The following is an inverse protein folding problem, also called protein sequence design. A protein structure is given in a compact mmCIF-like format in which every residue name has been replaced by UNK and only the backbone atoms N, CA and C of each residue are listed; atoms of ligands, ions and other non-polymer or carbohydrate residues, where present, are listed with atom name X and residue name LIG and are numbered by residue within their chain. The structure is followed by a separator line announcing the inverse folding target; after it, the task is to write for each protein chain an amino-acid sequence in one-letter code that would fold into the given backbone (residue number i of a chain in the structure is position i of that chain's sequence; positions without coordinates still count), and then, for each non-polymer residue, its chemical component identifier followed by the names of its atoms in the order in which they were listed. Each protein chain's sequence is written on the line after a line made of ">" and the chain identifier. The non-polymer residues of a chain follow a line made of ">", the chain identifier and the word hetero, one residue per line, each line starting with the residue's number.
data_IF_196920853233
#
_entry.id   IF_196920853233
#
_cell.length_a   1.000
_cell.length_b   1.000
_cell.length_c   1.000
_cell.angle_alpha   90.00
_cell.angle_beta   90.00
_cell.angle_gamma   90.00
#
_symmetry.space_group_name_H-M   'P 1'
#
loop_
_entity.id
_entity.type
_entity.pdbx_description
1 polymer ?
#
# COMPACT_ATOMS: atom_id res chain seq x y z
N UNK A 1 -51.83 -45.61 16.82
CA UNK A 1 -51.20 -45.32 15.66
C UNK A 1 -50.04 -44.43 16.35
N UNK A 2 -48.83 -44.86 16.45
CA UNK A 2 -47.62 -43.88 17.11
C UNK A 2 -47.13 -42.71 16.20
N UNK A 3 -46.40 -41.72 16.35
CA UNK A 3 -46.39 -41.15 17.60
C UNK A 3 -45.77 -39.52 17.56
N UNK A 4 -46.14 -38.90 18.72
CA UNK A 4 -44.72 -37.92 19.35
C UNK A 4 -44.43 -36.20 18.29
N UNK A 5 -44.74 -35.68 19.56
CA UNK A 5 -43.89 -34.45 19.87
C UNK A 5 -43.18 -34.29 19.36
N UNK A 6 -42.10 -32.78 19.00
CA UNK A 6 -41.34 -32.77 18.56
C UNK A 6 -41.02 -30.93 18.01
N UNK A 7 -40.81 -30.30 19.19
CA UNK A 7 -40.64 -29.08 19.35
C UNK A 7 -39.39 -28.76 18.29
N UNK A 8 -39.24 -28.07 17.42
CA UNK A 8 -38.07 -27.95 16.54
C UNK A 8 -37.04 -26.96 17.22
N UNK A 9 -36.03 -27.09 17.54
CA UNK A 9 -35.08 -26.19 18.11
C UNK A 9 -34.52 -26.34 16.86
N UNK A 10 -34.32 -25.17 15.89
CA UNK A 10 -32.94 -24.55 14.74
C UNK A 10 -31.64 -25.08 15.59
N UNK A 11 -31.12 -25.46 15.73
CA UNK A 11 -30.04 -25.53 16.08
C UNK A 11 -28.91 -24.59 14.72
N UNK A 12 -29.28 -23.64 14.57
CA UNK A 12 -28.30 -23.12 13.77
C UNK A 12 -27.17 -23.60 14.21
N UNK A 13 -26.04 -24.89 13.81
CA UNK A 13 -24.83 -24.61 13.22
C UNK A 13 -24.00 -23.19 12.92
N UNK A 14 -23.90 -22.92 13.54
CA UNK A 14 -22.44 -21.90 12.87
C UNK A 14 -21.21 -22.53 12.69
N UNK A 15 -21.18 -22.88 10.84
CA UNK A 15 -19.81 -22.92 10.88
C UNK A 15 -19.04 -22.06 10.60
N UNK A 16 -18.08 -22.43 11.61
CA UNK A 16 -17.05 -21.31 11.39
C UNK A 16 -16.30 -21.26 10.10
N UNK A 17 -16.99 -20.95 8.76
CA UNK A 17 -16.56 -19.74 7.80
C UNK A 17 -15.76 -19.21 7.91
N UNK A 18 -14.79 -19.15 7.39
CA UNK A 18 -13.60 -17.52 7.94
C UNK A 18 -14.63 -17.08 6.88
N UNK A 19 -14.66 -15.75 7.88
CA UNK A 19 -15.30 -14.73 6.98
C UNK A 19 -13.80 -13.77 5.90
N UNK A 20 -13.62 -14.64 5.40
CA UNK A 20 -13.22 -13.95 3.68
C UNK A 20 -14.00 -12.93 3.35
N UNK A 21 -12.97 -11.70 3.82
CA UNK A 21 -13.15 -9.96 3.34
C UNK A 21 -13.58 -10.24 1.81
N UNK A 22 -14.25 -9.20 1.56
CA UNK A 22 -15.05 -9.87 0.21
C UNK A 22 -13.77 -8.98 -1.02
N UNK A 23 -13.17 -10.27 -1.78
CA UNK A 23 -12.09 -10.14 -2.99
C UNK A 23 -12.63 -9.25 -3.70
N UNK A 24 -13.59 -8.29 -3.51
CA UNK A 24 -13.92 -7.37 -4.84
C UNK A 24 -13.28 -6.21 -5.06
N UNK A 25 -11.61 -6.02 -4.06
CA UNK A 25 -10.90 -5.33 -4.36
C UNK A 25 -9.59 -6.00 -4.79
N UNK A 26 -9.57 -6.64 -5.00
CA UNK A 26 -7.98 -6.88 -5.83
C UNK A 26 -7.07 -6.17 -6.69
N UNK A 27 -7.04 -4.61 -6.31
CA UNK A 27 -6.30 -4.25 -7.50
C UNK A 27 -4.88 -4.77 -7.42
N UNK A 28 -4.42 -6.09 -8.24
CA UNK A 28 -3.90 -6.69 -8.00
C UNK A 28 -2.56 -6.37 -8.11
N UNK A 29 -1.52 -5.00 -8.07
CA UNK A 29 -1.04 -5.00 -8.08
C UNK A 29 -0.74 -3.40 -7.24
N UNK A 30 -0.95 -2.83 -5.86
CA UNK A 30 -1.12 -1.07 -5.52
C UNK A 30 0.35 -0.54 -5.69
N UNK A 31 0.86 0.09 -6.58
CA UNK A 31 1.99 1.09 -6.42
C UNK A 31 2.50 0.85 -7.64
N UNK A 32 1.80 -0.15 -8.75
CA UNK A 32 2.73 -0.52 -10.20
C UNK A 32 2.50 0.46 -10.99
N UNK A 33 1.34 1.13 -10.56
CA UNK A 33 0.77 2.32 -11.76
C UNK A 33 1.62 3.58 -11.79
N UNK A 34 2.80 3.73 -10.73
CA UNK A 34 3.74 4.71 -10.43
C UNK A 34 5.03 4.19 -10.80
N UNK A 35 5.36 3.22 -11.27
CA UNK A 35 6.41 2.77 -11.32
C UNK A 35 7.04 2.54 -12.94
N UNK A 36 7.57 3.36 -13.77
CA UNK A 36 7.89 3.74 -15.05
C UNK A 36 9.07 3.03 -15.09
N UNK A 37 9.48 1.41 -15.53
CA UNK A 37 10.96 0.90 -15.82
C UNK A 37 11.08 1.99 -16.88
N UNK A 38 12.21 2.98 -16.50
CA UNK A 38 12.67 4.01 -17.97
C UNK A 38 13.24 3.07 -18.58
N UNK A 39 13.07 3.08 -19.88
CA UNK A 39 13.91 2.65 -21.04
C UNK A 39 15.26 3.63 -20.66
N UNK A 40 16.88 2.82 -20.40
CA UNK A 40 17.58 3.66 -20.29
C UNK A 40 18.10 4.75 -21.55
N UNK A 41 17.50 4.78 -22.16
CA UNK A 41 17.55 5.88 -23.68
C UNK A 41 17.97 7.32 -23.27
N UNK A 42 18.03 8.06 -21.79
CA UNK A 42 18.49 9.39 -21.77
C UNK A 42 19.07 9.91 -20.42
N UNK A 43 19.63 8.70 -19.79
CA UNK A 43 20.68 8.87 -18.62
C UNK A 43 21.29 7.53 -18.61
N UNK A 44 22.64 7.58 -19.04
CA UNK A 44 23.49 7.14 -19.05
C UNK A 44 24.05 6.75 -17.37
N UNK A 45 23.85 7.59 -16.37
CA UNK A 45 24.48 8.06 -15.52
C UNK A 45 23.50 7.17 -14.12
N UNK A 46 22.07 7.14 -14.54
CA UNK A 46 21.36 6.45 -13.58
C UNK A 46 21.08 4.75 -13.57
N UNK A 47 21.24 4.21 -12.29
CA UNK A 47 20.47 2.54 -12.50
C UNK A 47 19.09 2.37 -11.53
N UNK A 48 18.09 1.73 -12.34
CA UNK A 48 17.54 1.17 -11.45
C UNK A 48 17.16 0.01 -10.81
N UNK A 49 17.09 -0.05 -9.58
CA UNK A 49 17.25 -1.28 -8.36
C UNK A 49 16.21 -1.10 -7.93
N UNK A 50 15.37 -2.28 -7.61
CA UNK A 50 14.98 -3.16 -7.10
C UNK A 50 14.97 -3.94 -5.78
N UNK A 51 14.27 -2.85 -4.64
CA UNK A 51 14.73 -3.81 -3.15
C UNK A 51 13.39 -4.39 -2.12
N UNK A 52 13.48 -5.83 -1.90
CA UNK A 52 12.01 -6.14 -1.48
C UNK A 52 12.34 -6.70 -0.17
N UNK A 53 11.62 -6.68 0.95
CA UNK A 53 11.27 -6.79 2.35
C UNK A 53 10.18 -7.12 2.51
N UNK A 54 9.55 -8.64 2.79
CA UNK A 54 8.40 -9.20 3.55
C UNK A 54 7.33 -8.32 3.02
N UNK A 55 6.37 -7.61 2.82
CA UNK A 55 5.00 -6.95 2.19
C UNK A 55 5.58 -5.92 1.47
N UNK A 56 7.19 -5.61 1.06
CA UNK A 56 6.96 -4.16 0.51
C UNK A 56 8.29 -4.25 -0.61
N UNK A 57 7.77 -3.90 -2.23
CA UNK A 57 9.06 -3.50 -2.99
C UNK A 57 8.99 -2.51 -3.15
N UNK A 58 10.83 -1.90 -2.78
CA UNK A 58 10.89 -1.20 -3.05
C UNK A 58 12.19 -0.96 -5.23
N UNK A 59 10.96 0.20 -5.49
CA UNK A 59 11.97 0.09 -7.23
C UNK A 59 12.22 1.94 -7.07
N UNK A 60 13.31 1.50 -7.32
CA UNK A 60 14.35 3.07 -7.11
C UNK A 60 15.29 3.78 -7.96
N UNK A 61 15.33 4.89 -8.37
CA UNK A 61 16.75 5.20 -9.42
C UNK A 61 17.62 5.77 -8.65
N UNK A 62 18.79 5.21 -8.95
CA UNK A 62 19.81 5.76 -8.32
C UNK A 62 20.94 6.51 -9.30
N UNK A 63 21.40 7.73 -8.96
CA UNK A 63 22.43 8.07 -9.91
C UNK A 63 24.13 7.54 -9.34
N UNK A 64 25.29 8.14 -10.08
CA UNK A 64 26.56 7.74 -9.90
C UNK A 64 26.91 7.07 -8.63
N UNK A 65 26.51 7.80 -7.53
CA UNK A 65 26.87 7.82 -6.17
C UNK A 65 25.63 7.33 -4.49
N UNK A 66 25.12 6.43 -5.74
CA UNK A 66 24.08 5.88 -4.72
C UNK A 66 23.16 7.12 -4.15
N UNK A 67 22.57 7.84 -4.71
CA UNK A 67 22.19 9.31 -4.54
C UNK A 67 20.46 8.68 -5.21
N UNK A 68 19.68 8.96 -4.51
CA UNK A 68 18.25 8.66 -4.97
C UNK A 68 17.42 9.68 -5.08
N UNK A 69 17.63 9.27 -6.77
CA UNK A 69 16.40 10.37 -7.88
C UNK A 69 15.08 10.10 -7.99
N UNK A 70 14.56 8.87 -7.90
CA UNK A 70 13.31 8.51 -7.73
C UNK A 70 13.11 7.23 -6.62
N UNK A 71 11.88 7.13 -5.75
CA UNK A 71 11.06 6.28 -5.65
C UNK A 71 9.96 5.78 -5.27
N UNK A 72 9.84 4.19 -5.79
CA UNK A 72 8.53 4.09 -5.86
C UNK A 72 8.10 2.91 -4.82
N UNK A 73 7.01 2.56 -3.93
CA UNK A 73 7.29 1.82 -3.00
C UNK A 73 5.51 0.70 -3.54
N UNK A 74 5.74 -0.32 -3.54
CA UNK A 74 4.93 -1.07 -4.20
C UNK A 74 4.43 -2.17 -2.75
N UNK A 75 3.09 -2.26 -2.13
CA UNK A 75 2.69 -3.22 -1.36
C UNK A 75 2.76 -4.95 -1.80
N UNK A 76 3.12 -5.43 -1.14
CA UNK A 76 2.48 -6.59 -2.11
C UNK A 76 2.53 -8.08 -0.64
N UNK A 77 1.02 -7.96 -0.90
CA UNK A 77 0.77 -8.86 0.92
C UNK A 77 0.55 -10.09 0.64
N UNK A 78 0.25 -10.40 -0.71
CA UNK A 78 0.63 -11.94 -1.19
C UNK A 78 1.53 -12.87 -1.89
N UNK A 79 2.09 -14.03 -1.27
CA UNK A 79 3.29 -14.02 -1.97
C UNK A 79 3.62 -14.44 -3.20
N UNK A 80 2.20 -15.08 -4.50
CA UNK A 80 2.15 -15.03 -5.75
C UNK A 80 2.40 -13.29 -6.16
N UNK A 81 1.64 -12.29 -5.29
CA UNK A 81 2.09 -11.18 -6.05
C UNK A 81 3.11 -10.70 -5.35
N UNK A 82 4.30 -10.99 -4.07
CA UNK A 82 5.28 -10.74 -4.63
C UNK A 82 6.29 -11.10 -5.44
N UNK A 83 5.73 -12.72 -6.16
CA UNK A 83 6.48 -13.37 -7.04
C UNK A 83 6.68 -12.49 -8.55
N UNK A 84 5.39 -12.30 -8.88
CA UNK A 84 4.83 -11.78 -9.94
C UNK A 84 5.28 -10.20 -10.48
N UNK A 85 5.21 -9.61 -9.50
CA UNK A 85 6.09 -8.85 -9.38
C UNK A 85 7.42 -8.66 -9.51
N UNK A 86 7.99 -9.37 -8.91
CA UNK A 86 9.58 -9.30 -9.22
C UNK A 86 9.75 -10.44 -10.27
N UNK A 87 8.92 -11.48 -11.02
CA UNK A 87 9.44 -12.05 -12.27
C UNK A 87 9.41 -10.38 -13.43
N UNK A 88 8.84 -9.82 -13.52
CA UNK A 88 8.12 -8.68 -14.43
C UNK A 88 9.72 -7.41 -14.20
N UNK A 89 9.87 -7.59 -13.26
CA UNK A 89 10.93 -6.39 -12.88
C UNK A 89 12.47 -7.47 -13.05
N UNK A 90 12.34 -8.70 -12.87
CA UNK A 90 13.76 -9.77 -12.82
C UNK A 90 14.11 -9.64 -14.46
N UNK A 91 13.17 -8.98 -15.69
CA UNK A 91 14.00 -8.85 -16.87
C UNK A 91 14.74 -7.80 -16.74
N UNK A 92 14.83 -6.57 -16.44
CA UNK A 92 15.32 -5.26 -16.30
C UNK A 92 16.49 -5.23 -15.00
N UNK A 93 16.39 -5.67 -13.70
CA UNK A 93 16.92 -5.90 -12.54
C UNK A 93 17.03 -7.15 -11.66
N UNK A 94 17.91 -7.31 -10.92
CA UNK A 94 17.89 -8.48 -9.87
C UNK A 94 17.70 -8.08 -9.13
N UNK A 95 16.02 -8.48 -8.44
CA UNK A 95 15.81 -7.91 -6.56
C UNK A 95 16.48 -8.58 -5.86
N UNK A 96 16.85 -7.62 -4.76
CA UNK A 96 17.58 -8.26 -3.82
C UNK A 96 16.44 -7.69 -2.84
N UNK A 97 16.95 -9.07 -1.38
CA UNK A 97 16.27 -9.00 -0.56
C UNK A 97 17.34 -8.43 0.60
N UNK A 98 16.46 -7.50 1.34
CA UNK A 98 17.48 -6.35 2.25
C UNK A 98 16.53 -7.28 3.91
N UNK A 99 17.36 -6.28 4.84
CA UNK A 99 16.59 -6.51 6.15
C UNK A 99 15.93 -5.59 6.62
N UNK A 100 14.68 -5.79 7.29
CA UNK A 100 14.43 -4.32 7.89
C UNK A 100 14.56 -3.41 8.04
N UNK A 101 15.80 -3.26 8.91
CA UNK A 101 16.47 -1.78 8.83
C UNK A 101 16.51 -1.39 7.81
N UNK A 102 17.09 -2.36 6.90
CA UNK A 102 17.38 -1.77 5.52
C UNK A 102 16.50 -0.99 4.83
N UNK A 103 15.13 -2.32 4.32
CA UNK A 103 13.89 -1.21 4.16
C UNK A 103 13.31 -0.03 4.82
N UNK A 104 13.56 0.03 5.97
CA UNK A 104 12.99 1.47 6.81
C UNK A 104 13.66 2.32 6.29
N UNK A 105 14.60 2.67 6.56
CA UNK A 105 16.16 3.19 6.56
C UNK A 105 15.65 3.69 4.53
N UNK A 106 15.50 3.06 4.00
CA UNK A 106 15.58 3.32 2.78
C UNK A 106 13.74 3.88 2.17
N UNK A 107 12.85 3.85 2.54
CA UNK A 107 11.35 3.83 3.16
C UNK A 107 11.98 5.93 3.75
N UNK A 108 12.01 5.79 4.65
CA UNK A 108 12.46 6.78 5.05
C UNK A 108 13.29 7.96 4.30
N UNK A 109 14.69 7.81 3.56
CA UNK A 109 14.93 8.01 2.43
C UNK A 109 14.00 8.68 1.41
N UNK A 110 13.47 8.01 0.80
CA UNK A 110 12.07 8.35 0.15
C UNK A 110 10.97 9.17 0.49
N UNK A 111 10.58 9.32 1.63
CA UNK A 111 9.96 10.20 2.79
C UNK A 111 10.46 11.71 2.55
N UNK A 112 11.79 11.39 2.79
CA UNK A 112 12.45 12.67 2.58
C UNK A 112 12.70 13.03 1.02
N UNK A 113 13.10 12.61 0.37
CA UNK A 113 12.60 12.89 -1.33
C UNK A 113 11.69 13.28 -1.79
N UNK A 114 10.78 12.62 -1.51
CA UNK A 114 9.09 12.92 -2.21
C UNK A 114 8.99 14.49 -1.27
N UNK A 115 9.27 14.78 -0.05
CA UNK A 115 9.27 16.23 0.94
C UNK A 115 9.81 17.11 -0.15
N UNK A 116 11.18 16.84 -0.66
CA UNK A 116 11.96 18.11 -1.19
C UNK A 116 11.16 18.36 -2.61
N UNK A 117 10.93 17.41 -3.51
CA UNK A 117 10.10 17.24 -4.85
C UNK A 117 8.65 17.97 -4.38
N UNK A 118 7.92 18.14 -3.70
CA UNK A 118 6.81 18.79 -3.20
C UNK A 118 7.06 20.26 -3.13
N UNK A 119 8.38 20.51 -2.30
CA UNK A 119 8.69 22.21 -1.92
C UNK A 119 9.15 22.17 -2.96
N UNK A 120 10.04 21.45 -3.82
CA UNK A 120 10.17 22.23 -4.93
C UNK A 120 9.41 22.76 -5.76
N UNK A 121 8.35 22.03 -6.13
CA UNK A 121 7.07 22.38 -7.03
C UNK A 121 5.63 23.23 -5.99
N UNK A 122 5.87 23.52 -5.01
CA UNK A 122 5.02 24.43 -4.46
C UNK A 122 5.04 26.00 -4.65
N UNK A 123 5.92 26.70 -5.27
CA UNK A 123 5.64 27.99 -5.55
C UNK A 123 4.53 28.40 -6.47
N UNK A 124 3.72 27.61 -6.72
CA UNK A 124 2.58 27.68 -7.70
C UNK A 124 1.33 27.05 -7.52
N UNK A 125 0.34 27.37 -6.94
CA UNK A 125 -1.08 27.19 -6.48
C UNK A 125 -1.75 27.74 -5.60
N UNK A 126 -2.68 28.95 -5.90
CA UNK A 126 -3.46 29.83 -5.02
C UNK A 126 -4.36 28.34 -4.33
N UNK A 127 -5.08 28.26 -3.70
CA UNK A 127 -6.37 27.74 -3.13
C UNK A 127 -7.13 27.76 -4.16
N UNK A 128 -7.53 26.61 -4.56
CA UNK A 128 -9.30 26.55 -4.99
C UNK A 128 -9.95 25.93 -4.27
N UNK A 129 -10.94 26.36 -3.90
CA UNK A 129 -11.96 25.90 -2.26
C UNK A 129 -12.63 25.39 -3.01
N UNK A 130 -12.43 23.91 -3.12
CA UNK A 130 -13.56 22.82 -4.19
C UNK A 130 -15.04 22.38 -2.70
N UNK A 131 -15.39 22.39 -3.30
CA UNK A 131 -17.30 22.04 -2.61
C UNK A 131 -17.25 21.49 -1.42
N UNK A 132 -17.83 21.41 -0.47
CA UNK A 132 -18.33 20.58 0.53
C UNK A 132 -18.71 19.00 0.58
N UNK A 133 -19.16 18.57 -0.88
CA UNK A 133 -19.60 17.90 -1.35
C UNK A 133 -19.13 16.61 -0.90
N UNK A 134 -17.65 16.65 -1.62
CA UNK A 134 -16.68 15.52 -1.67
C UNK A 134 -16.19 14.88 -0.50
N UNK A 135 -16.03 15.96 0.75
CA UNK A 135 -16.12 15.65 1.99
C UNK A 135 -16.38 15.24 2.94
N UNK A 136 -18.45 14.97 2.24
CA UNK A 136 -19.16 14.22 3.13
C UNK A 136 -19.06 12.35 2.53
N UNK A 137 -19.13 12.24 1.07
CA UNK A 137 -19.13 11.33 1.04
C UNK A 137 -18.13 10.58 1.10
N UNK A 138 -16.69 11.05 1.04
CA UNK A 138 -14.76 10.48 1.81
C UNK A 138 -15.31 10.03 3.18
N UNK A 139 -15.81 10.57 4.02
CA UNK A 139 -16.14 9.89 5.50
C UNK A 139 -17.08 8.78 5.65
N UNK A 140 -18.14 8.70 4.48
CA UNK A 140 -19.06 7.57 4.17
C UNK A 140 -17.97 6.12 3.91
N UNK A 141 -16.97 6.63 2.82
CA UNK A 141 -15.99 5.62 2.23
C UNK A 141 -15.29 5.24 3.36
N UNK A 142 -14.65 5.67 4.78
CA UNK A 142 -13.66 5.68 5.72
C UNK A 142 -12.56 6.06 5.73
N UNK A 143 -12.61 7.27 4.62
CA UNK A 143 -11.49 8.20 4.00
C UNK A 143 -11.66 9.64 4.57
N UNK A 144 -10.59 9.83 5.56
CA UNK A 144 -10.40 11.03 6.02
C UNK A 144 -10.54 12.60 4.87
N UNK A 145 -11.33 13.35 4.71
CA UNK A 145 -11.39 14.23 3.40
C UNK A 145 -10.01 14.69 3.66
N UNK A 146 -9.52 14.98 2.11
CA UNK A 146 -8.69 15.76 1.95
C UNK A 146 -7.71 14.79 1.80
N UNK A 147 -7.52 13.56 2.38
CA UNK A 147 -6.58 12.58 2.28
C UNK A 147 -6.82 11.37 1.00
N UNK A 148 -5.80 10.52 1.17
CA UNK A 148 -6.13 8.96 0.25
C UNK A 148 -5.81 8.26 0.73
N UNK A 149 -4.66 8.39 1.77
CA UNK A 149 -4.26 7.11 2.54
C UNK A 149 -5.00 7.12 4.00
N UNK A 150 -5.10 7.77 4.37
CA UNK A 150 -5.92 7.62 5.83
C UNK A 150 -7.30 7.43 6.19
N UNK A 151 -7.44 6.25 6.38
CA UNK A 151 -8.75 5.09 6.61
C UNK A 151 -8.56 4.01 6.59
N UNK A 152 -9.92 3.96 6.14
CA UNK A 152 -9.96 1.81 6.88
C UNK A 152 -9.77 0.92 5.23
N UNK A 153 -8.04 1.21 5.38
CA UNK A 153 -7.47 1.29 3.93
C UNK A 153 -7.28 2.17 3.09
N UNK A 154 -7.25 2.07 2.08
CA UNK A 154 -7.16 3.88 1.40
C UNK A 154 -7.42 3.74 -0.17
N UNK A 155 -7.10 5.00 -0.81
CA UNK A 155 -7.84 5.18 -1.87
C UNK A 155 -6.77 5.83 -3.40
N UNK A 156 -5.29 5.67 -2.73
CA UNK A 156 -4.31 5.76 -3.55
C UNK A 156 -4.32 5.15 -4.56
N UNK A 157 -4.23 5.81 -6.02
CA UNK A 157 -3.59 4.82 -7.02
C UNK A 157 -1.98 4.54 -7.18
N UNK A 158 -1.27 5.14 -6.14
CA UNK A 158 0.67 4.90 -6.01
C UNK A 158 1.21 5.50 -5.10
N UNK A 159 2.28 5.52 -4.77
CA UNK A 159 3.13 6.17 -3.93
C UNK A 159 2.95 7.57 -3.67
N UNK A 160 3.31 8.22 -4.80
CA UNK A 160 3.28 9.54 -4.77
C UNK A 160 2.04 10.37 -4.82
N UNK A 161 0.68 9.50 -4.71
CA UNK A 161 -0.52 9.90 -5.10
C UNK A 161 -1.24 10.49 -3.34
N UNK A 162 -1.03 11.76 -2.94
CA UNK A 162 -1.58 11.93 -1.89
C UNK A 162 -2.73 12.87 -2.13
N UNK A 163 -3.60 13.19 -1.04
CA UNK A 163 -4.62 14.17 -1.31
C UNK A 163 -3.70 15.68 -1.20
N UNK A 164 -4.79 16.53 -0.81
CA UNK A 164 -4.44 18.01 -0.63
C UNK A 164 -4.13 18.21 0.74
N UNK A 165 -4.60 16.91 1.80
CA UNK A 165 -3.74 17.28 3.54
C UNK A 165 -2.56 16.42 3.37
N UNK A 166 -1.43 16.90 2.32
CA UNK A 166 -0.09 16.26 2.13
C UNK A 166 0.42 15.90 3.37
N UNK A 167 0.67 16.45 4.32
CA UNK A 167 1.66 15.85 5.45
C UNK A 167 0.92 15.02 6.48
N UNK A 168 -0.53 14.71 6.75
CA UNK A 168 -1.11 13.98 7.34
C UNK A 168 -1.45 12.86 6.16
N UNK A 169 -1.15 12.67 5.27
CA UNK A 169 -1.89 11.60 4.19
C UNK A 169 -0.42 11.31 4.22
N UNK A 170 1.04 11.77 4.06
CA UNK A 170 2.30 10.98 4.08
C UNK A 170 2.32 9.89 5.76
N UNK A 171 1.60 10.84 6.41
CA UNK A 171 1.69 9.57 8.05
C UNK A 171 0.67 8.42 8.02
N UNK A 172 -0.46 8.43 7.07
CA UNK A 172 -1.12 7.59 6.75
C UNK A 172 -0.32 6.34 5.58
N UNK A 173 -0.15 7.00 4.45
CA UNK A 173 1.07 6.45 3.16
C UNK A 173 1.94 5.48 4.26
N UNK A 174 2.93 6.45 5.05
CA UNK A 174 3.71 5.64 5.86
C UNK A 174 3.33 4.25 7.01
N UNK A 175 2.08 4.48 7.30
CA UNK A 175 1.82 3.66 7.90
C UNK A 175 1.47 2.15 7.22
N UNK A 176 0.08 2.44 6.29
CA UNK A 176 -0.23 1.93 5.07
C UNK A 176 1.29 0.78 4.40
N UNK A 177 2.23 1.61 4.35
CA UNK A 177 3.21 0.84 3.33
C UNK A 177 4.60 -0.09 4.26
N UNK A 178 3.66 -0.50 5.52
CA UNK A 178 4.45 -0.48 6.55
C UNK A 178 5.11 -1.90 5.93
N UNK A 179 6.53 -2.51 6.16
CA UNK A 179 6.69 -3.72 5.53
C UNK A 179 6.49 -5.69 6.03
N UNK A 180 6.17 -5.07 8.04
CA UNK A 180 5.29 -5.94 8.11
C UNK A 180 3.78 -5.79 8.91
N UNK A 181 3.15 -6.09 8.56
CA UNK A 181 1.32 -5.95 9.00
C UNK A 181 0.68 -7.15 9.07
N UNK A 182 0.06 -7.25 9.79
CA UNK A 182 -1.21 -7.97 10.19
C UNK A 182 -2.70 -7.55 9.65
N UNK A 183 -3.39 -7.74 8.63
CA UNK A 183 -4.37 -7.14 8.12
C UNK A 183 -5.89 -7.49 9.46
N UNK A 184 -7.01 -6.87 9.43
CA UNK A 184 -7.97 -6.91 9.72
C UNK A 184 -8.21 -8.52 9.57
N UNK A 185 -8.56 -9.45 10.39
CA UNK A 185 -8.96 -11.02 10.40
C UNK A 185 -7.69 -11.84 9.98
N UNK A 186 -6.84 -11.33 9.63
CA UNK A 186 -5.91 -12.09 8.84
C UNK A 186 -4.61 -12.57 9.85
N UNK A 187 -4.29 -13.92 9.74
CA UNK A 187 -2.68 -14.45 10.46
C UNK A 187 -1.94 -14.62 9.97
N UNK A 188 -0.62 -14.04 10.42
CA UNK A 188 0.47 -13.99 9.78
C UNK A 188 1.67 -14.16 11.09
N UNK A 189 2.93 -14.75 10.54
CA UNK A 189 3.58 -14.36 11.45
C UNK A 189 3.21 -15.62 12.61
N UNK A 190 2.26 -16.48 12.33
CA UNK A 190 1.24 -17.54 13.61
C UNK A 190 0.86 -16.54 14.58
N UNK A 191 0.14 -15.23 14.37
CA UNK A 191 -0.52 -14.37 15.42
C UNK A 191 -1.54 -14.35 13.81
N UNK A 192 -2.86 -13.80 15.04
CA UNK A 192 -4.02 -13.74 14.54
C UNK A 192 -4.61 -12.03 14.86
N UNK A 193 -5.17 -11.33 13.87
CA UNK A 193 -5.40 -10.07 14.11
C UNK A 193 -6.92 -9.92 14.25
N UNK A 194 -7.55 -10.32 15.67
CA UNK A 194 -8.79 -10.51 15.83
C UNK A 194 -9.33 -8.96 15.49
N UNK A 195 -9.00 -7.90 15.16
CA UNK A 195 -9.46 -6.39 15.19
C UNK A 195 -9.93 -6.32 13.49
N UNK A 196 -11.00 -5.22 13.94
CA UNK A 196 -11.57 -4.91 12.37
C UNK A 196 -10.67 -3.91 11.92
N UNK A 197 -9.03 -3.32 11.92
CA UNK A 197 -8.43 -2.48 11.74
C UNK A 197 -7.09 -3.49 11.94
N UNK A 198 -6.06 -3.14 10.90
CA UNK A 198 -4.90 -3.34 10.20
C UNK A 198 -3.91 -3.28 11.48
N UNK A 199 -2.72 -4.22 11.77
CA UNK A 199 -1.78 -4.25 12.95
C UNK A 199 -0.70 -4.39 12.39
#
# INVERSE_FOLDING_TARGET
>A
MIPTDWTFFLIVTIISGSVQQPTFFKNSFKGLNGVTLRNHAYDRNEITAVYYYDQTVAVVDLGANNELHNCNLIEVYEQDEASEILRNLSSTTVPQLVSFQQMTKLMQQCELLDKIQHDATGISNVVSKGSHVGSVLSLLSGILPGTKWCGAGDIAENYHDLGRETQIDRCCRSHDLCPVKIRAQQTRYNLTNYSVYTK
#
